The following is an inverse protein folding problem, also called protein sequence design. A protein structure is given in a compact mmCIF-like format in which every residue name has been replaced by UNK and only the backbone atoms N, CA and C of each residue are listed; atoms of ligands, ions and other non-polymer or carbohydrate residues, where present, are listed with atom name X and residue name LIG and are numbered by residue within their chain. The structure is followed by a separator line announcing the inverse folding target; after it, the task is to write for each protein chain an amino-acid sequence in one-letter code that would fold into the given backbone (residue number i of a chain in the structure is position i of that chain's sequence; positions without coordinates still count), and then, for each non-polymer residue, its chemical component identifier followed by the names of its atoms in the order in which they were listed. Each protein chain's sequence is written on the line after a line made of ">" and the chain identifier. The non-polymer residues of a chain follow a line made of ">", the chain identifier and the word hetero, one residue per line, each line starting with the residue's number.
data_IF_236584784406
#
_entry.id   IF_236584784406
#
_cell.length_a   1.000
_cell.length_b   1.000
_cell.length_c   1.000
_cell.angle_alpha   90.00
_cell.angle_beta   90.00
_cell.angle_gamma   90.00
#
_symmetry.space_group_name_H-M   'P 1'
#
loop_
_entity.id
_entity.type
_entity.pdbx_description
1 polymer ?
#
# COMPACT_ATOMS: atom_id res chain seq x y z
N UNK A 1 -9.76 -0.22 58.78
CA UNK A 1 -11.22 -0.13 57.88
C UNK A 1 -11.64 -1.73 57.36
N UNK A 2 -12.55 -2.17 57.05
CA UNK A 2 -13.10 -3.29 57.22
C UNK A 2 -13.62 -3.13 55.34
N UNK A 3 -13.57 -3.72 54.85
CA UNK A 3 -13.68 -3.72 53.36
C UNK A 3 -14.79 -4.96 53.25
N UNK A 4 -16.12 -4.31 52.44
CA UNK A 4 -17.63 -4.99 52.34
C UNK A 4 -17.22 -5.47 50.64
N UNK A 5 -17.45 -7.12 50.45
CA UNK A 5 -17.65 -7.04 49.19
C UNK A 5 -19.37 -7.06 48.51
N UNK A 6 -19.68 -6.52 47.37
CA UNK A 6 -20.35 -6.40 46.62
C UNK A 6 -21.03 -7.42 45.78
N UNK A 7 -21.85 -7.85 46.16
CA UNK A 7 -22.40 -8.92 45.22
C UNK A 7 -23.67 -8.98 44.34
N UNK A 8 -23.29 -8.52 42.67
CA UNK A 8 -24.28 -7.94 42.00
C UNK A 8 -25.46 -8.91 41.47
N UNK A 9 -26.91 -9.45 42.21
CA UNK A 9 -27.70 -10.23 41.83
C UNK A 9 -27.91 -9.96 39.95
N UNK A 10 -28.01 -11.05 39.31
CA UNK A 10 -28.59 -11.30 37.88
C UNK A 10 -30.11 -10.49 38.13
N UNK A 11 -30.28 -9.86 37.05
CA UNK A 11 -31.28 -9.47 36.77
C UNK A 11 -32.30 -10.34 35.59
N UNK A 12 -33.49 -11.50 36.36
CA UNK A 12 -34.16 -12.45 35.43
C UNK A 12 -35.39 -11.03 34.45
N UNK A 13 -35.40 -11.00 33.52
CA UNK A 13 -36.16 -10.14 32.39
C UNK A 13 -37.61 -11.25 32.70
N UNK A 14 -38.75 -10.66 32.93
CA UNK A 14 -40.12 -11.45 33.29
C UNK A 14 -40.75 -11.16 31.83
N UNK A 15 -41.31 -11.95 30.96
CA UNK A 15 -42.14 -11.56 29.74
C UNK A 15 -43.63 -10.99 30.21
N UNK A 16 -44.13 -9.91 29.64
CA UNK A 16 -45.16 -9.46 29.67
C UNK A 16 -45.68 -9.44 28.17
N UNK A 17 -46.85 -10.38 28.07
CA UNK A 17 -47.37 -10.49 26.98
C UNK A 17 -48.60 -9.54 27.21
N UNK A 18 -48.69 -8.51 25.91
CA UNK A 18 -50.22 -7.65 26.04
C UNK A 18 -50.75 -8.00 24.64
N UNK A 19 -51.97 -8.30 24.63
CA UNK A 19 -53.00 -8.25 23.47
C UNK A 19 -54.09 -7.84 23.38
N UNK A 20 -54.44 -6.65 23.28
CA UNK A 20 -56.00 -6.55 22.90
C UNK A 20 -55.62 -4.94 21.98
N UNK A 21 -55.57 -4.91 20.42
CA UNK A 21 -57.03 -5.42 19.50
C UNK A 21 -57.98 -4.29 19.63
N UNK A 22 -57.84 -3.37 18.50
CA UNK A 22 -59.43 -2.55 17.89
C UNK A 22 -57.81 -2.18 16.36
N UNK A 23 -59.38 -2.04 15.34
CA UNK A 23 -58.49 -1.97 13.95
C UNK A 23 -58.15 -0.09 13.43
N UNK A 24 -57.39 0.02 12.41
CA UNK A 24 -57.32 1.16 11.49
C UNK A 24 -56.89 0.37 10.14
N UNK A 25 -57.24 -0.09 9.34
CA UNK A 25 -56.19 -0.36 8.02
C UNK A 25 -55.97 0.78 7.22
N UNK A 26 -54.93 1.25 7.71
CA UNK A 26 -54.74 1.95 6.78
C UNK A 26 -53.61 1.33 6.32
N UNK A 27 -53.07 1.64 4.68
CA UNK A 27 -52.45 0.57 3.89
C UNK A 27 -50.86 0.82 4.76
N UNK A 28 -50.56 -0.04 5.43
CA UNK A 28 -48.72 0.01 5.62
C UNK A 28 -48.41 -0.22 4.27
N UNK A 29 -47.58 1.25 3.99
CA UNK A 29 -46.56 1.01 2.83
C UNK A 29 -45.59 0.59 3.55
N UNK A 30 -45.09 -0.54 3.20
CA UNK A 30 -43.70 -1.36 3.47
C UNK A 30 -42.91 0.27 2.73
N UNK A 31 -42.13 0.92 3.70
CA UNK A 31 -41.16 1.51 3.09
C UNK A 31 -40.19 0.55 2.96
N UNK A 32 -39.64 0.19 1.48
CA UNK A 32 -38.84 -0.42 0.62
C UNK A 32 -37.37 0.34 1.39
N UNK A 33 -37.17 -0.62 1.99
CA UNK A 33 -35.62 0.27 3.12
C UNK A 33 -34.81 -0.11 1.58
N UNK A 34 -34.65 1.68 1.53
CA UNK A 34 -33.87 2.06 0.08
C UNK A 34 -32.65 1.35 0.50
N UNK A 35 -32.08 0.76 -0.02
CA UNK A 35 -31.24 -0.08 -0.05
C UNK A 35 -30.02 -0.07 0.02
N UNK A 36 -29.07 0.35 0.96
CA UNK A 36 -28.45 0.63 1.22
C UNK A 36 -27.46 1.19 0.04
N UNK A 37 -27.33 2.59 -0.35
CA UNK A 37 -26.22 2.82 -1.62
C UNK A 37 -24.81 2.32 -1.97
N UNK A 38 -25.08 1.51 -2.51
CA UNK A 38 -23.31 0.43 -2.69
C UNK A 38 -22.64 2.05 -2.16
N UNK A 39 -21.41 1.69 -1.53
CA UNK A 39 -20.32 2.62 -1.65
C UNK A 39 -19.81 2.26 -2.69
N UNK A 40 -18.94 3.90 -2.95
CA UNK A 40 -18.51 3.53 -4.42
C UNK A 40 -17.31 4.39 -4.68
N UNK A 41 -16.38 4.07 -5.32
CA UNK A 41 -14.61 4.96 -5.10
C UNK A 41 -15.18 5.79 -5.81
N UNK A 42 -14.82 6.90 -5.94
CA UNK A 42 -14.63 8.40 -6.75
C UNK A 42 -12.81 8.31 -7.47
N UNK A 43 -13.06 8.87 -8.76
CA UNK A 43 -11.91 8.90 -9.47
C UNK A 43 -12.38 10.54 -10.18
N UNK A 44 -11.25 11.42 -10.38
CA UNK A 44 -11.64 12.88 -10.36
C UNK A 44 -10.29 13.42 -11.15
N UNK A 45 -9.79 14.25 -12.14
CA UNK A 45 -8.93 15.15 -12.28
C UNK A 45 -9.11 16.17 -11.47
N UNK A 46 -8.45 16.75 -10.79
CA UNK A 46 -8.35 18.24 -10.81
C UNK A 46 -8.26 19.38 -11.41
N UNK A 47 -9.21 20.84 -10.59
CA UNK A 47 -9.57 21.74 -12.01
C UNK A 47 -8.41 21.87 -12.71
N UNK A 48 -7.43 22.14 -12.50
CA UNK A 48 -5.89 22.14 -13.38
C UNK A 48 -5.52 21.09 -14.21
N UNK A 49 -6.41 19.61 -14.59
CA UNK A 49 -6.29 18.92 -15.55
C UNK A 49 -4.94 18.37 -15.21
N UNK A 50 -4.17 18.45 -13.97
CA UNK A 50 -2.90 17.61 -14.10
C UNK A 50 -2.54 16.73 -12.78
N UNK A 51 -3.51 16.67 -11.93
CA UNK A 51 -3.87 15.45 -10.93
C UNK A 51 -5.10 14.84 -10.99
N UNK A 52 -5.17 13.00 -11.24
CA UNK A 52 -5.62 12.61 -10.62
C UNK A 52 -5.83 12.00 -9.66
N UNK A 53 -7.49 11.62 -8.64
CA UNK A 53 -7.32 11.38 -7.38
C UNK A 53 -8.45 10.21 -7.40
N UNK A 54 -7.84 9.13 -6.99
CA UNK A 54 -8.66 7.78 -6.75
C UNK A 54 -8.35 8.06 -5.36
N UNK A 55 -9.95 7.77 -4.63
CA UNK A 55 -10.66 7.38 -3.03
C UNK A 55 -11.58 6.44 -3.08
N UNK A 56 -10.96 5.19 -2.83
CA UNK A 56 -12.18 4.35 -2.02
C UNK A 56 -12.87 4.49 -1.32
N UNK A 57 -13.90 4.13 -1.24
CA UNK A 57 -15.31 4.34 0.05
C UNK A 57 -14.52 3.49 1.44
N UNK A 58 -15.16 3.95 2.55
CA UNK A 58 -14.90 2.89 3.82
C UNK A 58 -15.04 1.66 3.07
N UNK A 59 -14.65 0.45 3.89
CA UNK A 59 -14.92 -0.62 4.39
C UNK A 59 -15.05 -1.61 3.19
N UNK A 60 -14.39 -0.65 2.06
CA UNK A 60 -14.52 -1.48 1.16
C UNK A 60 -13.39 -2.71 0.36
N UNK A 61 -13.37 -3.72 -0.34
CA UNK A 61 -12.22 -4.36 -0.57
C UNK A 61 -12.35 -4.03 -2.43
N UNK A 62 -11.25 -3.81 -2.41
CA UNK A 62 -10.43 -3.12 -3.61
C UNK A 62 -10.08 -3.95 -4.43
N UNK A 63 -10.23 -4.28 -5.85
CA UNK A 63 -9.16 -4.94 -7.13
C UNK A 63 -8.56 -4.32 -8.02
N UNK A 64 -8.10 -3.48 -7.74
CA UNK A 64 -7.61 -2.26 -8.89
C UNK A 64 -6.38 -2.77 -9.60
N UNK A 65 -6.76 -2.72 -10.70
CA UNK A 65 -5.81 -2.58 -12.40
C UNK A 65 -6.04 -1.22 -12.97
N UNK A 66 -4.50 -0.57 -12.60
CA UNK A 66 -3.99 0.60 -13.19
C UNK A 66 -3.39 -0.01 -14.40
N UNK A 67 -3.92 1.13 -15.48
CA UNK A 67 -3.10 0.94 -16.89
C UNK A 67 -2.78 2.04 -17.35
N UNK A 68 -1.08 2.90 -17.53
CA UNK A 68 -1.30 4.49 -18.28
C UNK A 68 -0.57 4.26 -19.20
N UNK A 69 -0.97 5.02 -20.18
CA UNK A 69 -0.62 5.66 -21.09
C UNK A 69 -0.33 6.70 -21.98
N UNK A 70 0.16 7.49 -22.87
CA UNK A 70 0.44 8.24 -23.70
C UNK A 70 -1.02 8.82 -24.44
N UNK A 71 -1.29 9.92 -24.31
CA UNK A 71 -2.24 10.34 -25.72
C UNK A 71 -1.92 10.58 -26.83
N UNK A 72 -2.83 10.41 -27.82
CA UNK A 72 -1.38 10.12 -29.37
C UNK A 72 -1.32 12.26 -29.48
N UNK A 73 0.33 11.84 -28.95
CA UNK A 73 0.53 13.37 -29.58
C UNK A 73 1.84 13.37 -27.91
N UNK A 74 1.62 12.61 -27.09
CA UNK A 74 2.43 12.74 -25.81
C UNK A 74 2.61 14.10 -24.89
N UNK A 75 1.35 14.50 -25.18
CA UNK A 75 1.02 15.46 -24.49
C UNK A 75 -0.07 15.62 -23.15
N UNK A 76 -0.34 14.05 -22.81
CA UNK A 76 -1.14 13.93 -21.67
C UNK A 76 -0.95 12.52 -21.28
N UNK A 77 -1.83 11.70 -19.98
CA UNK A 77 -1.41 10.73 -19.83
C UNK A 77 -2.90 10.19 -19.48
N UNK A 78 -3.17 9.05 -19.98
CA UNK A 78 -4.45 8.45 -20.06
C UNK A 78 -3.83 7.21 -19.14
N UNK A 79 -5.31 7.46 -17.94
CA UNK A 79 -5.34 6.36 -16.79
C UNK A 79 -6.67 5.67 -17.12
N UNK A 80 -6.55 3.90 -17.25
CA UNK A 80 -7.25 3.53 -17.27
C UNK A 80 -7.77 2.75 -15.76
N UNK A 81 -8.34 2.88 -14.71
CA UNK A 81 -8.44 2.28 -13.66
C UNK A 81 -9.97 1.34 -13.59
N UNK A 82 -9.27 0.20 -13.46
CA UNK A 82 -10.06 -0.91 -13.10
C UNK A 82 -10.50 -1.70 -11.81
N UNK A 83 -12.08 -1.37 -11.56
CA UNK A 83 -11.90 -2.00 -9.91
C UNK A 83 -13.24 -3.11 -9.58
N UNK A 84 -13.19 -3.46 -8.57
CA UNK A 84 -14.64 -4.43 -8.52
C UNK A 84 -15.76 -3.89 -7.78
N UNK A 85 -15.24 -2.40 -7.58
CA UNK A 85 -16.76 -1.87 -6.76
C UNK A 85 -17.07 -0.71 -7.95
N UNK A 86 -18.55 -0.27 -7.93
CA UNK A 86 -18.60 1.10 -8.80
C UNK A 86 -17.58 2.32 -8.61
N UNK A 87 -17.51 3.18 -9.39
CA UNK A 87 -16.40 4.20 -9.17
C UNK A 87 -17.57 5.45 -9.87
N UNK A 88 -17.32 6.44 -8.91
CA UNK A 88 -18.14 7.43 -9.64
C UNK A 88 -17.01 8.72 -10.29
N UNK A 89 -17.32 8.63 -11.45
CA UNK A 89 -16.27 9.79 -12.50
C UNK A 89 -16.40 11.10 -12.11
N UNK A 90 -15.63 11.90 -11.70
CA UNK A 90 -15.84 13.52 -12.00
C UNK A 90 -15.00 14.27 -13.04
N UNK A 91 -14.58 14.91 -12.55
CA UNK A 91 -13.66 16.27 -13.80
C UNK A 91 -12.28 15.35 -14.60
N UNK A 92 -12.72 15.65 -15.82
CA UNK A 92 -11.49 14.64 -16.57
C UNK A 92 -11.83 13.72 -16.70
N UNK A 93 -12.91 13.13 -16.30
CA UNK A 93 -12.78 11.56 -16.36
C UNK A 93 -14.09 10.64 -16.96
N UNK A 94 -14.45 9.67 -17.92
CA UNK A 94 -15.50 9.40 -18.45
C UNK A 94 -15.26 7.80 -18.31
N UNK A 95 -16.17 7.05 -18.47
CA UNK A 95 -16.81 5.46 -18.61
C UNK A 95 -16.69 5.09 -19.88
N UNK A 96 -15.56 4.44 -20.08
CA UNK A 96 -15.04 3.77 -21.68
C UNK A 96 -15.78 2.76 -22.40
N UNK A 97 -17.07 2.32 -21.29
CA UNK A 97 -18.11 1.22 -21.58
C UNK A 97 -19.14 1.96 -21.01
N UNK A 98 -20.23 2.63 -21.43
CA UNK A 98 -21.27 3.24 -20.91
C UNK A 98 -21.90 2.73 -19.90
N UNK A 99 -22.50 1.28 -19.49
CA UNK A 99 -23.18 0.69 -18.97
C UNK A 99 -22.14 0.24 -17.54
N UNK A 100 -20.80 0.26 -17.84
CA UNK A 100 -19.72 -0.50 -16.78
C UNK A 100 -19.49 0.77 -15.98
N UNK A 101 -19.64 0.71 -14.48
CA UNK A 101 -19.22 2.16 -13.88
C UNK A 101 -18.16 0.91 -13.14
N UNK A 102 -17.27 0.06 -13.38
CA UNK A 102 -16.14 -0.41 -12.51
C UNK A 102 -15.14 0.15 -13.01
N UNK A 103 -15.20 0.65 -14.20
CA UNK A 103 -13.69 0.85 -15.19
C UNK A 103 -13.88 2.63 -16.13
N UNK A 104 -13.01 3.49 -15.20
CA UNK A 104 -13.20 5.07 -15.52
C UNK A 104 -11.98 5.27 -16.30
N UNK A 105 -11.78 6.01 -17.26
CA UNK A 105 -10.50 6.08 -18.05
C UNK A 105 -10.76 7.92 -17.89
N UNK A 106 -9.80 8.29 -17.22
CA UNK A 106 -9.19 9.51 -16.70
C UNK A 106 -7.88 9.95 -17.86
N UNK A 107 -8.09 11.66 -17.60
CA UNK A 107 -6.44 11.93 -18.69
C UNK A 107 -6.53 12.88 -18.19
N UNK A 108 -5.10 13.24 -17.75
CA UNK A 108 -4.13 14.21 -17.01
C UNK A 108 -3.50 14.71 -18.15
N UNK A 109 -3.28 16.44 -18.11
CA UNK A 109 -2.24 16.95 -19.29
C UNK A 109 -0.86 17.09 -18.66
N UNK A 110 0.13 16.26 -19.19
CA UNK A 110 1.61 16.29 -19.29
C UNK A 110 2.27 17.60 -18.82
N UNK A 111 1.74 18.74 -18.16
CA UNK A 111 3.01 20.03 -17.76
C UNK A 111 4.15 19.22 -17.53
N UNK A 112 5.17 19.93 -18.24
CA UNK A 112 6.74 19.64 -18.20
C UNK A 112 7.09 20.15 -16.69
N UNK A 113 7.59 19.11 -15.78
CA UNK A 113 8.10 18.73 -14.42
C UNK A 113 7.58 19.15 -13.05
N UNK A 114 6.51 18.59 -12.76
CA UNK A 114 5.87 18.85 -11.86
C UNK A 114 6.53 18.14 -10.60
N UNK A 115 7.49 18.07 -10.49
CA UNK A 115 8.16 17.73 -8.72
C UNK A 115 7.94 18.36 -7.73
N UNK A 116 6.80 18.48 -6.96
CA UNK A 116 7.12 17.58 -6.00
C UNK A 116 5.88 16.48 -6.15
N UNK A 117 4.79 16.85 -6.86
CA UNK A 117 3.65 16.45 -7.29
C UNK A 117 3.14 15.15 -7.46
N UNK A 118 2.67 13.77 -7.49
CA UNK A 118 2.18 12.78 -8.18
C UNK A 118 1.03 13.55 -8.98
N UNK A 119 1.07 12.83 -10.23
CA UNK A 119 0.07 12.80 -10.91
C UNK A 119 -0.81 12.14 -11.00
N UNK A 120 -1.05 10.71 -10.02
CA UNK A 120 -2.31 9.79 -9.56
C UNK A 120 -2.12 9.72 -8.22
N UNK A 121 -3.11 10.46 -7.51
CA UNK A 121 -2.76 9.66 -6.02
C UNK A 121 -4.24 9.11 -5.06
N UNK A 122 -3.81 7.78 -5.34
CA UNK A 122 -4.81 6.90 -4.77
C UNK A 122 -4.42 6.47 -3.49
N UNK A 123 -5.73 6.38 -2.54
CA UNK A 123 -6.27 6.08 -1.20
C UNK A 123 -7.04 5.12 -1.69
N UNK A 124 -6.70 3.77 -0.80
CA UNK A 124 -7.24 2.56 -1.05
C UNK A 124 -8.30 2.60 1.15
N UNK A 125 -8.18 2.80 1.83
CA UNK A 125 -8.53 3.16 2.85
C UNK A 125 -8.72 1.68 3.56
N UNK A 126 -9.54 1.44 4.21
CA UNK A 126 -9.88 -0.16 4.98
C UNK A 126 -9.64 -0.91 4.01
N UNK A 127 -9.20 -2.42 4.43
CA UNK A 127 -9.46 -3.66 3.40
C UNK A 127 -8.72 -4.38 3.05
N UNK A 128 -8.60 -5.32 2.85
CA UNK A 128 -7.50 -6.00 1.86
C UNK A 128 -7.91 -6.20 0.38
N UNK A 129 -6.73 -5.38 0.17
CA UNK A 129 -6.97 -4.57 -1.13
C UNK A 129 -5.72 -4.83 -2.24
N UNK A 130 -6.32 -4.96 -3.67
CA UNK A 130 -5.15 -5.52 -4.68
C UNK A 130 -5.02 -4.65 -5.50
N UNK A 131 -3.88 -3.88 -5.70
CA UNK A 131 -3.11 -3.27 -6.82
C UNK A 131 -1.95 -4.07 -8.03
N UNK A 132 -2.81 -4.14 -8.98
CA UNK A 132 -1.76 -4.07 -10.20
C UNK A 132 -1.47 -3.06 -10.99
N UNK A 133 -0.35 -2.31 -11.03
CA UNK A 133 -0.07 -1.16 -12.32
C UNK A 133 0.29 -1.85 -13.46
N UNK A 134 0.25 -0.77 -14.77
CA UNK A 134 0.84 -1.25 -15.92
C UNK A 134 1.34 0.16 -16.41
N UNK A 135 2.10 0.84 -16.23
CA UNK A 135 3.11 1.80 -16.82
C UNK A 135 3.49 1.21 -18.35
N UNK A 136 2.93 1.66 -19.94
CA UNK A 136 3.40 1.63 -20.90
C UNK A 136 4.07 3.01 -21.50
N UNK A 137 4.48 3.70 -20.42
CA UNK A 137 4.99 5.69 -20.71
C UNK A 137 6.59 5.30 -21.11
N UNK A 138 7.13 4.82 -19.69
CA UNK A 138 9.23 4.53 -19.58
C UNK A 138 9.17 5.92 -19.63
N UNK A 139 8.41 6.67 -18.85
CA UNK A 139 8.83 7.47 -17.79
C UNK A 139 9.48 7.46 -16.66
N UNK A 140 10.09 8.55 -16.08
CA UNK A 140 11.18 7.88 -14.69
C UNK A 140 11.21 8.92 -13.74
N UNK A 141 10.09 9.87 -13.70
CA UNK A 141 9.92 10.95 -12.87
C UNK A 141 8.76 10.43 -12.41
N UNK A 142 8.55 10.67 -10.52
CA UNK A 142 7.55 10.76 -9.58
C UNK A 142 5.98 10.67 -10.25
N UNK A 143 5.43 9.68 -10.74
CA UNK A 143 4.08 9.71 -10.91
C UNK A 143 2.81 9.10 -10.32
N UNK A 144 3.36 8.51 -9.53
CA UNK A 144 2.11 8.23 -8.60
C UNK A 144 2.28 7.70 -7.25
N UNK A 145 1.29 8.04 -6.32
CA UNK A 145 1.48 7.98 -4.99
C UNK A 145 0.16 6.83 -4.77
N UNK A 146 0.42 5.45 -4.10
CA UNK A 146 -0.61 4.70 -3.66
C UNK A 146 -0.60 4.37 -2.54
N UNK A 147 -1.20 5.03 -1.69
CA UNK A 147 -1.51 4.31 0.04
C UNK A 147 -2.90 3.36 -0.05
N UNK A 148 -2.17 2.04 0.59
CA UNK A 148 -3.19 1.11 0.49
C UNK A 148 -4.02 1.16 1.72
N UNK A 149 -3.27 1.40 2.71
CA UNK A 149 -4.21 2.25 3.83
C UNK A 149 -4.40 1.13 4.89
N UNK A 150 -5.35 0.20 5.16
CA UNK A 150 -5.42 -0.53 6.56
C UNK A 150 -5.80 -2.02 5.92
N UNK A 151 -5.30 -2.97 6.38
CA UNK A 151 -5.34 -4.60 6.12
C UNK A 151 -4.06 -5.24 5.43
N UNK A 152 -4.51 -6.19 4.93
CA UNK A 152 -3.51 -7.23 4.59
C UNK A 152 -3.45 -6.86 2.59
N UNK A 153 -2.88 -5.95 2.50
CA UNK A 153 -2.48 -5.11 1.27
C UNK A 153 -1.66 -6.12 -0.17
N UNK A 154 -2.12 -6.30 -0.94
CA UNK A 154 -1.73 -6.46 -2.17
C UNK A 154 -0.97 -5.81 -3.10
N UNK A 155 0.16 -4.99 -3.32
CA UNK A 155 0.56 -4.28 -4.82
C UNK A 155 1.58 -4.91 -5.43
N UNK A 156 1.03 -5.58 -6.79
CA UNK A 156 2.35 -5.56 -7.44
C UNK A 156 2.03 -4.71 -9.06
N UNK A 157 3.38 -3.71 -8.84
CA UNK A 157 3.99 -2.91 -10.24
C UNK A 157 4.58 -4.04 -11.13
N UNK A 158 4.39 -4.14 -12.82
CA UNK A 158 4.72 -5.14 -13.39
C UNK A 158 5.41 -3.95 -14.29
N UNK A 159 6.32 -3.23 -13.94
CA UNK A 159 6.28 -2.33 -15.08
C UNK A 159 8.04 -1.99 -14.95
N UNK A 160 8.96 -1.07 -16.30
CA UNK A 160 10.20 -0.82 -16.36
C UNK A 160 10.19 1.12 -16.17
N UNK A 161 10.85 1.37 -14.94
CA UNK A 161 11.30 2.66 -14.38
C UNK A 161 9.73 3.31 -13.99
N UNK A 162 9.80 3.62 -12.59
CA UNK A 162 8.60 3.99 -11.90
C UNK A 162 8.56 4.44 -10.25
N UNK A 163 8.64 5.73 -10.80
CA UNK A 163 9.33 6.65 -9.57
C UNK A 163 8.04 6.82 -8.23
N UNK A 164 7.36 5.49 -8.39
CA UNK A 164 5.87 5.30 -7.57
C UNK A 164 6.69 5.28 -6.13
N UNK A 165 5.36 5.97 -5.89
CA UNK A 165 5.34 6.10 -3.47
C UNK A 165 4.68 5.19 -3.57
N UNK A 166 4.47 4.17 -2.83
CA UNK A 166 4.09 2.83 -2.30
C UNK A 166 3.95 3.44 -0.63
N UNK A 167 2.62 3.00 0.12
CA UNK A 167 2.31 3.60 1.83
C UNK A 167 1.55 1.88 1.71
N UNK A 168 2.06 1.26 2.27
CA UNK A 168 1.18 0.01 3.09
C UNK A 168 0.13 0.31 3.78
N UNK A 169 1.26 1.19 4.93
CA UNK A 169 0.44 1.28 6.08
C UNK A 169 -0.39 0.31 7.49
N UNK A 170 -1.02 -0.23 7.51
CA UNK A 170 -1.27 -0.91 8.57
C UNK A 170 -1.80 -2.66 8.25
N UNK A 171 -1.06 -3.87 9.16
CA UNK A 171 -1.73 -4.76 8.71
C UNK A 171 -0.40 -5.77 7.54
N UNK A 172 -0.01 -6.87 7.36
CA UNK A 172 0.54 -7.74 6.47
C UNK A 172 0.77 -7.47 4.91
N UNK A 173 1.45 -6.83 4.76
CA UNK A 173 1.31 -6.20 3.16
C UNK A 173 2.45 -7.20 2.08
N UNK A 174 1.93 -7.07 0.86
CA UNK A 174 3.02 -8.04 -0.24
C UNK A 174 3.04 -7.02 -1.17
N UNK A 175 4.26 -6.41 -1.13
CA UNK A 175 4.49 -5.26 -2.12
C UNK A 175 5.63 -5.79 -2.99
N UNK A 176 5.07 -5.60 -4.50
CA UNK A 176 6.20 -5.78 -5.50
C UNK A 176 6.28 -4.11 -6.13
N UNK A 177 7.36 -3.48 -6.48
CA UNK A 177 7.87 -2.87 -7.21
C UNK A 177 8.11 -2.66 -8.24
N UNK A 178 8.88 -2.12 -9.14
CA UNK A 178 9.09 -1.87 -10.44
C UNK A 178 10.91 -1.25 -9.89
N UNK A 179 11.30 -0.41 -11.15
CA UNK A 179 12.81 -0.48 -11.42
C UNK A 179 13.21 0.90 -10.63
N UNK A 180 12.50 1.76 -9.62
CA UNK A 180 13.19 3.06 -9.30
C UNK A 180 11.66 3.27 -8.27
N UNK A 181 12.12 2.70 -6.83
CA UNK A 181 10.20 3.09 -6.33
C UNK A 181 10.57 3.21 -4.74
N UNK A 182 9.76 4.50 -4.21
CA UNK A 182 9.94 4.53 -2.51
C UNK A 182 8.83 3.84 -1.93
N UNK A 183 8.97 2.98 -1.07
CA UNK A 183 8.31 1.84 -0.30
C UNK A 183 8.05 2.34 1.03
N UNK A 184 7.09 2.71 1.86
CA UNK A 184 6.96 2.96 3.49
C UNK A 184 5.92 1.70 3.31
N UNK A 185 6.23 0.46 3.60
CA UNK A 185 5.50 -0.79 4.18
C UNK A 185 4.42 -0.39 5.31
N UNK A 186 4.79 0.06 6.68
CA UNK A 186 4.20 0.50 7.53
C UNK A 186 4.00 -0.44 9.27
N UNK A 187 2.72 -0.34 9.36
CA UNK A 187 3.44 -1.45 10.95
C UNK A 187 2.67 -2.68 10.41
N UNK A 188 3.27 -3.71 10.68
CA UNK A 188 2.74 -5.17 10.26
C UNK A 188 4.08 -5.77 9.86
N UNK A 189 4.17 -7.52 9.52
CA UNK A 189 5.13 -8.13 8.93
C UNK A 189 4.94 -8.07 7.56
N UNK A 190 6.09 -7.40 6.59
CA UNK A 190 5.58 -7.21 5.62
C UNK A 190 6.46 -7.82 4.55
N UNK A 191 6.51 -7.87 3.43
CA UNK A 191 7.30 -8.54 2.03
C UNK A 191 7.25 -7.67 1.11
N UNK A 192 8.54 -7.00 1.02
CA UNK A 192 8.73 -6.15 -0.08
C UNK A 192 9.84 -6.67 -1.04
N UNK A 193 9.52 -6.49 -1.89
CA UNK A 193 10.45 -7.23 -3.21
C UNK A 193 10.39 -5.98 -4.33
N UNK A 194 11.28 -5.53 -4.02
CA UNK A 194 12.02 -4.05 -5.06
C UNK A 194 12.97 -4.55 -6.09
N UNK A 195 12.19 -4.44 -6.78
CA UNK A 195 12.82 -4.56 -8.54
C UNK A 195 13.93 -4.27 -8.70
N UNK A 196 14.30 -4.14 -10.21
CA UNK A 196 15.42 -4.27 -10.69
C UNK A 196 15.54 -2.10 -10.13
N UNK A 197 17.01 -1.97 -10.41
CA UNK A 197 17.04 -0.45 -10.60
C UNK A 197 17.52 -0.42 -9.38
N UNK A 198 17.59 1.48 -8.82
CA UNK A 198 17.88 1.80 -7.43
C UNK A 198 16.42 2.27 -6.29
N UNK A 199 16.12 1.59 -5.62
CA UNK A 199 15.14 1.32 -4.78
C UNK A 199 15.18 1.68 -3.45
N UNK A 200 14.77 2.42 -2.85
CA UNK A 200 14.43 3.02 -1.34
C UNK A 200 13.40 2.23 -0.67
N UNK A 201 13.71 1.40 0.11
CA UNK A 201 12.79 0.91 1.51
C UNK A 201 12.53 0.94 2.85
N UNK A 202 11.86 1.54 3.21
CA UNK A 202 11.70 1.83 4.86
C UNK A 202 10.04 0.44 5.16
N UNK A 203 10.35 -0.21 5.92
CA UNK A 203 9.79 -1.78 6.20
C UNK A 203 8.69 -1.37 7.57
N UNK A 204 9.19 -0.56 8.85
CA UNK A 204 8.34 0.33 9.57
C UNK A 204 8.41 -1.17 10.92
N UNK A 205 7.54 -0.77 11.19
CA UNK A 205 7.22 -1.67 12.54
C UNK A 205 6.80 -3.49 12.30
N UNK A 206 7.48 -4.38 12.56
CA UNK A 206 7.10 -5.77 11.85
C UNK A 206 8.29 -6.72 11.94
N UNK A 207 8.46 -8.12 11.89
CA UNK A 207 9.10 -8.59 11.07
C UNK A 207 9.23 -9.07 9.75
N UNK A 208 10.02 -8.12 9.28
CA UNK A 208 9.61 -8.27 7.62
C UNK A 208 10.87 -8.54 6.82
N UNK A 209 10.43 -8.93 5.75
CA UNK A 209 11.46 -9.40 4.51
C UNK A 209 11.31 -8.55 3.46
N UNK A 210 12.85 -7.55 3.16
CA UNK A 210 12.97 -7.26 2.02
C UNK A 210 13.58 -7.56 0.89
N UNK A 211 13.69 -7.53 -0.01
CA UNK A 211 14.07 -8.15 -1.21
C UNK A 211 14.61 -7.14 -2.51
N UNK A 212 15.94 -6.86 -2.82
CA UNK A 212 16.27 -6.11 -3.33
C UNK A 212 16.43 -7.18 -4.86
N UNK A 213 16.67 -6.06 -5.85
CA UNK A 213 17.06 -7.10 -6.95
C UNK A 213 18.72 -7.08 -7.66
N UNK A 214 18.33 -5.73 -9.23
CA UNK A 214 19.89 -5.25 -9.39
C UNK A 214 19.75 -3.71 -9.14
N UNK A 215 21.26 -3.69 -9.20
CA UNK A 215 21.83 -2.09 -9.06
C UNK A 215 20.98 -1.87 -7.52
N UNK A 216 22.02 -0.51 -7.13
CA UNK A 216 21.87 -0.28 -5.65
C UNK A 216 20.83 -0.06 -5.26
N UNK A 217 20.28 -1.00 -3.89
CA UNK A 217 19.72 -0.68 -3.03
C UNK A 217 19.70 -0.20 -1.64
N UNK A 218 18.93 0.71 -1.21
CA UNK A 218 18.48 1.33 -0.04
C UNK A 218 17.46 0.47 1.32
N UNK A 219 17.73 -0.68 1.86
CA UNK A 219 16.85 -1.20 2.79
C UNK A 219 16.95 -1.23 4.25
N UNK A 220 16.17 -0.89 4.72
CA UNK A 220 15.75 -0.65 5.90
C UNK A 220 14.95 -1.40 6.60
N UNK A 221 14.66 -2.10 7.57
CA UNK A 221 13.99 -3.28 8.19
C UNK A 221 13.60 -2.26 9.50
N UNK A 222 13.79 -1.24 10.15
CA UNK A 222 13.37 -0.27 11.22
C UNK A 222 13.21 -1.06 12.84
N UNK A 223 11.50 -1.31 13.13
CA UNK A 223 11.37 -2.25 14.34
C UNK A 223 11.07 -3.85 14.22
N UNK A 224 11.95 -4.80 14.78
CA UNK A 224 11.91 -6.02 14.89
C UNK A 224 12.60 -6.49 14.20
N UNK A 225 12.16 -8.29 13.80
CA UNK A 225 13.74 -8.87 13.51
C UNK A 225 13.18 -8.79 12.48
N UNK A 226 14.11 -8.31 11.38
CA UNK A 226 14.45 -8.72 10.32
C UNK A 226 14.71 -9.44 9.76
N UNK A 227 14.50 -9.40 8.00
CA UNK A 227 15.75 -10.37 6.87
C UNK A 227 15.45 -9.36 5.55
N UNK A 228 16.82 -9.12 5.36
CA UNK A 228 17.22 -8.40 4.56
C UNK A 228 18.00 -8.82 3.17
N UNK A 229 17.48 -8.49 2.04
CA UNK A 229 18.84 -9.20 1.05
C UNK A 229 18.53 -8.16 0.17
N UNK A 230 20.08 -7.62 -0.07
CA UNK A 230 20.14 -6.84 -1.43
C UNK A 230 20.26 -7.29 -2.17
N UNK A 231 20.80 -8.28 -2.94
CA UNK A 231 20.78 -8.49 -4.12
C UNK A 231 22.24 -8.28 -4.98
N UNK A 232 22.18 -7.76 -5.83
CA UNK A 232 23.54 -7.52 -7.08
C UNK A 232 23.94 -5.96 -7.28
N UNK A 233 24.47 -5.53 -6.94
CA UNK A 233 25.00 -4.34 -6.93
C UNK A 233 24.79 -3.73 -5.73
N UNK A 234 25.67 -2.33 -5.59
CA UNK A 234 26.38 -1.66 -4.55
C UNK A 234 25.17 -1.05 -3.47
N UNK A 235 24.27 -2.12 -2.35
CA UNK A 235 23.63 -2.14 -1.64
C UNK A 235 23.81 -1.32 -0.33
N UNK A 236 22.93 -0.55 0.21
CA UNK A 236 22.89 -0.58 1.76
C UNK A 236 22.02 -0.96 2.49
N UNK A 237 22.19 -2.22 3.42
CA UNK A 237 21.17 -2.30 4.49
C UNK A 237 21.44 -2.10 5.82
N UNK A 238 20.18 -1.68 6.60
CA UNK A 238 20.11 -1.08 7.67
C UNK A 238 19.05 -2.54 8.44
N UNK A 239 19.59 -3.22 9.39
CA UNK A 239 18.27 -3.78 10.06
C UNK A 239 17.50 -2.99 11.02
N UNK A 240 18.10 -2.61 11.89
CA UNK A 240 17.53 -1.38 12.70
C UNK A 240 17.18 -1.69 14.19
N UNK A 241 16.15 -1.88 14.77
CA UNK A 241 16.27 -2.58 16.57
C UNK A 241 15.62 -3.72 16.44
N UNK A 242 16.19 -4.70 16.96
CA UNK A 242 15.59 -5.99 16.77
C UNK A 242 16.94 -7.19 16.57
N UNK A 243 16.37 -8.21 16.27
CA UNK A 243 17.79 -9.56 16.03
C UNK A 243 17.37 -9.87 14.18
N UNK A 244 18.51 -9.16 13.71
CA UNK A 244 18.07 -8.98 12.29
C UNK A 244 19.10 -10.14 10.86
N UNK A 245 18.87 -10.22 10.32
CA UNK A 245 19.72 -10.95 9.43
C UNK A 245 19.13 -10.07 7.88
N UNK A 246 20.81 -9.95 7.45
CA UNK A 246 21.27 -9.10 6.63
C UNK A 246 22.67 -9.83 5.47
N UNK A 247 21.70 -9.76 3.88
CA UNK A 247 22.87 -10.41 3.75
C UNK A 247 23.26 -9.32 2.29
N UNK A 248 24.04 -8.70 2.27
CA UNK A 248 24.47 -8.00 0.47
C UNK A 248 24.41 -8.88 -0.32
N UNK A 249 25.65 -10.02 -0.61
CA UNK A 249 24.88 -10.84 -1.71
C UNK A 249 25.99 -10.24 -2.71
N UNK A 250 25.97 -10.16 -3.86
CA UNK A 250 27.05 -9.55 -4.56
C UNK A 250 27.27 -7.91 -4.81
N UNK A 251 28.16 -7.27 -4.81
CA UNK A 251 28.61 -6.01 -4.36
C UNK A 251 29.46 -5.58 -3.56
N UNK A 252 29.62 -3.87 -3.58
CA UNK A 252 30.23 -3.67 -2.91
C UNK A 252 29.01 -2.81 -1.92
N UNK A 253 28.74 -3.77 -0.41
CA UNK A 253 27.64 -3.39 0.06
C UNK A 253 28.24 -2.59 1.52
N UNK A 254 26.84 -2.10 1.96
CA UNK A 254 26.92 -1.55 3.10
C UNK A 254 25.92 -2.26 3.62
N UNK A 255 26.41 -3.03 5.03
CA UNK A 255 25.55 -3.35 6.08
C UNK A 255 25.59 -3.13 7.42
N UNK A 256 24.33 -2.45 7.84
CA UNK A 256 24.24 -1.88 9.33
C UNK A 256 23.25 -2.86 10.16
N UNK A 257 24.24 -3.87 11.15
CA UNK A 257 22.66 -4.33 11.95
C UNK A 257 21.83 -3.62 12.55
N UNK A 258 22.80 -2.37 13.23
CA UNK A 258 22.03 -1.57 14.48
C UNK A 258 21.76 -1.90 15.54
N UNK A 259 21.14 -2.26 16.83
CA UNK A 259 20.73 -2.73 17.74
C UNK A 259 19.60 -3.89 17.80
N UNK A 260 20.78 -4.92 18.08
CA UNK A 260 20.64 -6.04 18.61
C UNK A 260 21.39 -7.19 18.67
N UNK A 261 20.53 -8.57 18.03
CA UNK A 261 22.06 -9.68 18.12
C UNK A 261 21.86 -10.00 16.55
N UNK A 262 22.61 -9.66 15.80
CA UNK A 262 22.15 -9.56 14.42
C UNK A 262 23.31 -10.33 13.45
N UNK A 263 22.86 -10.96 12.83
CA UNK A 263 23.83 -11.92 11.61
C UNK A 263 23.81 -11.32 10.29
N UNK A 264 25.11 -10.99 9.99
CA UNK A 264 25.62 -10.09 8.17
C UNK A 264 26.29 -10.75 7.86
N UNK A 265 25.88 -11.22 6.65
CA UNK A 265 26.73 -12.13 5.21
C UNK A 265 26.44 -10.71 4.07
N UNK A 266 28.10 -10.23 3.95
CA UNK A 266 28.34 -9.78 3.01
C UNK A 266 28.28 -10.34 2.33
N UNK A 267 29.40 -11.28 1.25
CA UNK A 267 29.45 -11.97 0.27
C UNK A 267 30.13 -11.58 -0.56
N UNK A 268 30.44 -12.25 -2.03
CA UNK A 268 30.94 -11.59 -3.05
C UNK A 268 31.19 -10.21 -3.16
N UNK A 269 32.95 -9.59 -3.04
CA UNK A 269 33.08 -8.05 -3.03
C UNK A 269 33.42 -7.57 -2.20
N UNK A 270 33.57 -6.21 -1.75
CA UNK A 270 34.26 -5.16 -0.89
C UNK A 270 33.42 -4.73 0.36
N UNK A 271 32.65 -5.60 1.03
CA UNK A 271 31.94 -4.93 1.63
C UNK A 271 32.26 -4.09 3.30
N UNK A 272 31.39 -3.35 3.32
CA UNK A 272 31.29 -2.69 4.97
C UNK A 272 30.39 -3.02 6.02
N UNK A 273 30.49 -4.32 7.22
CA UNK A 273 29.59 -4.33 7.62
C UNK A 273 29.91 -4.06 9.32
N UNK A 274 29.25 -3.72 9.69
CA UNK A 274 29.00 -3.55 11.44
C UNK A 274 27.81 -3.62 11.93
N UNK A 275 27.91 -4.77 12.71
CA UNK A 275 26.70 -5.27 13.81
C UNK A 275 25.93 -4.16 14.75
N UNK A 276 27.02 -3.11 14.82
CA UNK A 276 26.41 -2.07 16.43
C UNK A 276 26.51 -2.80 17.66
N UNK A 277 25.56 -2.31 18.59
CA UNK A 277 25.48 -2.92 19.75
C UNK A 277 24.58 -4.15 19.65
N UNK A 278 25.61 -4.74 20.68
CA UNK A 278 24.69 -6.26 20.90
C UNK A 278 25.75 -7.07 20.31
N UNK A 279 25.53 -8.98 20.51
CA UNK A 279 25.99 -9.62 20.03
C UNK A 279 25.81 -10.51 18.77
N UNK A 280 26.48 -10.10 18.20
CA UNK A 280 26.55 -10.11 16.69
C UNK A 280 27.46 -11.25 15.61
N UNK A 281 26.67 -11.80 14.65
CA UNK A 281 27.89 -12.55 13.67
C UNK A 281 27.78 -11.72 12.50
N UNK A 282 29.19 -11.96 12.17
CA UNK A 282 29.53 -11.19 11.26
C UNK A 282 30.23 -11.75 9.89
N UNK A 283 30.19 -11.72 8.98
CA UNK A 283 30.91 -12.65 7.78
C UNK A 283 31.35 -12.38 6.49
N UNK A 284 32.24 -12.28 6.05
CA UNK A 284 32.79 -11.83 4.66
C UNK A 284 33.47 -12.93 3.95
N UNK A 285 33.07 -13.13 2.42
CA UNK A 285 33.62 -13.97 1.78
C UNK A 285 35.22 -13.21 1.24
#
# INVERSE_FOLDING_TARGET
>A
MPSYPISRRALRASALALVIGAGLTGPVALATTAGAAVSSATAAVNEYDWQLTYTAAAHQVNKVTIAESYTSGHEAITYVIDDVVPIRAGHGCSYPVGADHTRVSCTVVALESQDPYAALEMSLGDGNDTVTSRNATGQVYYLNRIDLGSGNDRLTDNTGLDGNEVVGGTGNDTITVGKLASVLAGDGNDTVNAGGGDNIVNAGKGNDVLRGAAAGQILNGDDGNDTIYGGTGDDSLYGGTGNDVLYGNSGADKLYGNSGNDKLYGGPGRDTLSGGPGRNIVHQD
#
